data_IF_420822717082
#
_entry.id   IF_420822717082
#
_cell.length_a   1.000
_cell.length_b   1.000
_cell.length_c   1.000
_cell.angle_alpha   90.00
_cell.angle_beta   90.00
_cell.angle_gamma   90.00
#
_symmetry.space_group_name_H-M   'P 1'
#
loop_
_entity.id
_entity.type
_entity.pdbx_description
1 polymer ?
#
# COMPACT_ATOMS: atom_id res chain seq x y z
N UNK A 1 -67.72 48.62 46.21
CA UNK A 1 -67.43 49.19 45.29
C UNK A 1 -65.98 49.02 44.56
N UNK A 2 -66.09 48.68 43.14
CA UNK A 2 -65.99 49.31 41.94
C UNK A 2 -64.79 50.21 41.48
N UNK A 3 -64.68 50.74 40.30
CA UNK A 3 -64.72 49.18 39.11
C UNK A 3 -64.01 49.56 37.84
N UNK A 4 -63.72 48.71 37.12
CA UNK A 4 -63.59 49.05 35.77
C UNK A 4 -62.15 49.72 35.25
N UNK A 5 -61.38 49.64 34.47
CA UNK A 5 -61.72 49.46 32.57
C UNK A 5 -62.04 50.99 32.00
N UNK A 6 -62.00 51.55 30.79
CA UNK A 6 -61.08 50.96 29.74
C UNK A 6 -60.70 52.08 28.72
N UNK A 7 -59.85 51.78 27.70
CA UNK A 7 -59.84 50.94 26.88
C UNK A 7 -58.65 51.10 25.81
N UNK A 8 -58.12 50.28 25.01
CA UNK A 8 -57.82 50.93 23.13
C UNK A 8 -57.03 51.74 22.92
N UNK A 9 -55.48 51.56 22.27
CA UNK A 9 -55.56 50.76 20.78
C UNK A 9 -55.74 52.02 19.99
N UNK A 10 -54.78 52.36 18.91
CA UNK A 10 -54.62 51.95 17.80
C UNK A 10 -53.14 52.48 17.13
N UNK A 11 -53.25 51.53 15.87
CA UNK A 11 -52.65 51.64 14.62
C UNK A 11 -51.27 51.84 14.21
N UNK A 12 -50.60 51.03 13.23
CA UNK A 12 -49.73 51.09 12.86
C UNK A 12 -49.66 52.29 11.67
N UNK A 13 -47.81 53.25 11.45
CA UNK A 13 -47.77 53.07 10.52
C UNK A 13 -45.55 53.05 10.07
N UNK A 14 -45.07 52.76 9.72
CA UNK A 14 -43.20 53.46 9.28
C UNK A 14 -43.05 54.16 8.21
N UNK A 15 -41.74 55.15 8.62
CA UNK A 15 -41.09 55.71 7.96
C UNK A 15 -39.82 56.66 8.16
N UNK A 16 -38.56 56.43 8.41
CA UNK A 16 -38.12 56.62 7.33
C UNK A 16 -36.10 56.56 7.78
N UNK A 17 -35.39 56.19 7.81
CA UNK A 17 -34.29 56.01 7.71
C UNK A 17 -33.59 57.34 8.41
N UNK A 18 -33.35 57.21 9.55
CA UNK A 18 -32.09 57.00 9.96
C UNK A 18 -30.55 57.04 9.67
N UNK A 19 -29.47 57.93 9.03
CA UNK A 19 -28.49 57.79 8.96
C UNK A 19 -27.33 58.90 9.24
N UNK A 20 -25.86 58.60 9.75
CA UNK A 20 -25.26 59.33 10.37
C UNK A 20 -25.33 59.21 12.28
N UNK A 21 -24.71 58.90 13.29
CA UNK A 21 -22.99 59.62 12.87
C UNK A 21 -22.31 58.33 13.17
N UNK A 22 -20.59 57.92 12.83
CA UNK A 22 -19.97 57.03 12.76
C UNK A 22 -19.12 57.19 14.21
N UNK A 23 -19.05 56.12 15.17
CA UNK A 23 -18.29 56.17 16.03
C UNK A 23 -17.08 55.46 16.02
N UNK A 24 -16.01 56.31 15.68
CA UNK A 24 -14.76 55.93 15.60
C UNK A 24 -14.00 54.73 16.31
N UNK A 25 -14.37 53.82 15.36
CA UNK A 25 -13.52 52.52 16.12
C UNK A 25 -11.71 52.54 16.01
N UNK A 26 -11.33 52.70 17.17
CA UNK A 26 -9.55 52.71 16.98
C UNK A 26 -9.10 51.77 16.69
N UNK A 27 -9.01 51.52 15.46
CA UNK A 27 -8.20 50.29 14.73
C UNK A 27 -7.22 49.92 15.80
N UNK A 28 -7.54 48.72 16.07
CA UNK A 28 -6.28 47.89 17.26
C UNK A 28 -5.09 48.40 16.32
N UNK A 29 -3.71 48.73 16.87
CA UNK A 29 -2.51 48.54 16.08
C UNK A 29 -2.00 47.27 16.34
N UNK A 30 -1.84 46.48 15.47
CA UNK A 30 -1.03 44.93 15.43
C UNK A 30 -0.18 45.09 16.25
N UNK A 31 0.75 44.95 17.09
CA UNK A 31 1.93 44.35 17.87
C UNK A 31 2.14 43.70 16.99
N UNK A 32 3.75 43.97 16.56
CA UNK A 32 4.81 43.10 15.87
C UNK A 32 4.97 41.83 17.16
N UNK A 33 4.56 40.51 16.55
CA UNK A 33 5.16 39.58 17.38
C UNK A 33 6.36 39.21 17.94
N UNK A 34 7.43 39.57 18.17
CA UNK A 34 8.90 39.41 18.59
C UNK A 34 8.76 37.80 18.34
N UNK A 35 9.26 37.60 17.39
CA UNK A 35 9.83 36.23 16.38
C UNK A 35 11.10 36.12 17.34
N UNK A 36 11.07 35.74 18.52
CA UNK A 36 12.47 35.34 19.61
C UNK A 36 12.94 33.99 18.65
N UNK A 37 14.22 33.65 17.93
CA UNK A 37 14.55 32.72 17.28
C UNK A 37 14.65 31.82 17.86
N UNK A 38 13.26 31.34 17.99
CA UNK A 38 13.41 29.71 18.48
C UNK A 38 13.34 28.53 17.78
N UNK A 39 14.67 28.09 17.88
CA UNK A 39 15.47 27.28 17.34
C UNK A 39 14.59 25.97 16.30
N UNK A 40 13.06 26.00 15.91
CA UNK A 40 12.51 24.61 15.55
C UNK A 40 12.51 24.41 14.34
N UNK A 41 13.06 23.33 13.66
CA UNK A 41 12.73 23.15 12.52
C UNK A 41 13.36 23.44 11.16
N UNK A 42 14.62 24.18 11.24
CA UNK A 42 15.41 24.43 10.32
C UNK A 42 16.36 23.45 9.10
N UNK A 43 16.53 23.09 8.32
CA UNK A 43 17.15 22.63 7.28
C UNK A 43 18.23 21.88 8.03
N UNK A 44 18.64 20.80 8.81
CA UNK A 44 19.99 20.30 8.93
C UNK A 44 20.19 18.99 8.66
N UNK A 45 21.44 18.90 8.94
CA UNK A 45 21.94 17.00 8.34
C UNK A 45 21.12 16.44 9.64
N UNK A 46 20.08 15.21 9.05
CA UNK A 46 19.28 14.27 10.15
C UNK A 46 17.98 15.39 10.75
N UNK A 47 17.56 16.20 9.48
CA UNK A 47 16.01 16.79 9.78
C UNK A 47 15.35 15.86 9.53
N UNK A 48 14.19 15.78 10.28
CA UNK A 48 12.81 15.05 9.93
C UNK A 48 12.33 14.07 11.41
N UNK A 49 11.97 13.22 10.74
CA UNK A 49 10.80 12.08 11.45
C UNK A 49 12.35 11.46 11.86
N UNK A 50 12.64 11.10 12.97
CA UNK A 50 13.46 9.62 13.39
C UNK A 50 13.39 8.60 12.77
N UNK A 51 13.66 7.64 11.95
CA UNK A 51 13.46 6.26 11.54
C UNK A 51 13.05 5.69 12.65
N UNK A 52 12.14 4.12 12.76
CA UNK A 52 11.31 3.87 13.52
C UNK A 52 12.62 2.58 13.88
N UNK A 53 13.89 2.25 13.47
CA UNK A 53 14.83 1.64 13.87
C UNK A 53 16.00 1.77 12.64
N UNK A 54 17.08 1.14 12.18
CA UNK A 54 18.45 1.39 11.61
C UNK A 54 17.80 1.64 10.28
N UNK A 55 16.98 1.34 9.63
CA UNK A 55 16.34 1.95 8.17
C UNK A 55 15.04 2.49 8.26
N UNK A 56 15.34 3.73 7.32
CA UNK A 56 13.97 4.00 7.37
C UNK A 56 12.96 3.37 6.65
N UNK A 57 11.75 3.31 6.97
CA UNK A 57 10.60 3.04 6.43
C UNK A 57 9.92 3.84 5.12
N UNK A 58 9.08 3.22 4.61
CA UNK A 58 8.61 3.89 3.34
C UNK A 58 7.77 5.18 3.58
N UNK A 59 8.45 6.18 2.83
CA UNK A 59 7.60 7.93 2.92
C UNK A 59 6.17 7.23 2.85
N UNK A 60 5.39 8.24 3.37
CA UNK A 60 4.02 7.91 3.17
C UNK A 60 3.77 8.91 2.35
N UNK A 61 3.93 8.47 1.07
CA UNK A 61 3.25 9.79 -0.41
C UNK A 61 1.97 9.08 -0.67
N UNK A 62 1.22 10.07 -1.49
CA UNK A 62 -0.15 10.02 -1.73
C UNK A 62 -0.03 9.32 -3.16
N UNK A 63 -0.03 8.17 -3.19
CA UNK A 63 -0.16 6.46 -4.31
C UNK A 63 -0.85 7.37 -5.48
N UNK A 64 -0.31 7.79 -6.52
CA UNK A 64 -0.94 7.72 -7.67
C UNK A 64 -2.23 7.71 -8.19
N UNK A 65 -2.93 8.92 -8.92
CA UNK A 65 -4.30 8.00 -9.76
C UNK A 65 -3.37 6.87 -10.58
N UNK A 66 -4.39 5.88 -10.51
CA UNK A 66 -4.01 4.26 -10.92
C UNK A 66 -5.36 3.83 -12.32
N UNK A 67 -4.26 3.76 -13.21
CA UNK A 67 -4.97 3.27 -14.42
C UNK A 67 -5.56 1.93 -14.04
N UNK A 68 -6.89 0.92 -14.00
CA UNK A 68 -7.08 -0.26 -14.10
C UNK A 68 -6.36 -1.20 -14.68
N UNK A 69 -6.17 -0.97 -16.04
CA UNK A 69 -5.23 -1.83 -16.96
C UNK A 69 -4.07 -1.78 -16.86
N UNK A 70 -3.18 -1.27 -16.06
CA UNK A 70 -2.02 -1.78 -15.21
C UNK A 70 -1.72 -3.02 -14.33
N UNK A 71 -1.48 -4.08 -14.67
CA UNK A 71 -0.63 -4.78 -13.47
C UNK A 71 0.44 -3.88 -12.41
N UNK A 72 0.75 -4.48 -11.15
CA UNK A 72 1.40 -4.16 -10.50
C UNK A 72 2.61 -5.42 -9.82
N UNK A 73 4.19 -4.82 -9.63
CA UNK A 73 4.71 -5.42 -9.28
C UNK A 73 4.94 -4.99 -7.38
N UNK A 74 4.07 -5.84 -6.38
CA UNK A 74 4.05 -5.44 -5.40
C UNK A 74 5.40 -6.37 -4.73
N UNK A 75 5.98 -5.72 -3.19
CA UNK A 75 6.87 -6.30 -2.64
C UNK A 75 6.84 -6.27 -1.37
N UNK A 76 6.73 -7.14 -0.05
CA UNK A 76 6.68 -6.97 0.88
C UNK A 76 7.79 -7.74 1.64
N UNK A 77 8.59 -7.55 2.77
CA UNK A 77 9.65 -7.52 3.18
C UNK A 77 9.61 -7.64 4.43
N UNK A 78 10.19 -8.80 5.54
CA UNK A 78 10.09 -9.54 6.68
C UNK A 78 10.87 -8.87 7.61
N UNK A 79 10.47 -8.64 9.07
CA UNK A 79 11.27 -8.28 10.06
C UNK A 79 12.93 -9.18 9.83
N UNK A 80 14.03 -8.53 10.28
CA UNK A 80 14.74 -8.94 10.44
C UNK A 80 15.33 -10.38 11.69
N UNK A 81 15.77 -11.30 11.67
CA UNK A 81 15.73 -12.77 12.88
C UNK A 81 15.02 -13.46 12.54
N UNK A 82 14.06 -12.92 11.38
CA UNK A 82 12.76 -14.23 11.23
C UNK A 82 13.36 -15.34 10.30
N UNK A 83 12.99 -16.76 10.73
CA UNK A 83 13.17 -17.80 9.60
C UNK A 83 12.91 -17.55 8.35
N UNK A 84 13.93 -17.81 7.19
CA UNK A 84 13.43 -18.06 5.46
C UNK A 84 12.28 -18.70 5.38
N UNK A 85 11.50 -17.36 4.35
CA UNK A 85 10.58 -17.97 3.76
C UNK A 85 10.72 -19.18 2.95
N UNK A 86 11.74 -19.63 2.53
CA UNK A 86 12.08 -20.93 1.58
C UNK A 86 12.32 -22.17 2.24
N UNK A 87 12.09 -22.17 3.65
CA UNK A 87 11.93 -23.71 4.11
C UNK A 87 10.88 -24.13 4.11
N UNK A 88 10.81 -25.67 3.51
CA UNK A 88 10.12 -26.32 2.97
C UNK A 88 8.48 -25.93 3.66
N UNK A 89 8.57 -26.17 4.44
CA UNK A 89 7.20 -26.01 5.51
C UNK A 89 6.40 -24.80 5.56
N UNK A 90 7.10 -23.71 5.07
CA UNK A 90 7.02 -21.83 5.30
C UNK A 90 6.44 -22.01 3.97
N UNK A 91 7.11 -22.87 2.51
CA UNK A 91 6.74 -22.45 1.41
C UNK A 91 5.30 -22.78 1.21
N UNK A 92 5.07 -24.27 1.62
CA UNK A 92 3.60 -25.39 1.81
C UNK A 92 2.57 -24.62 2.21
N UNK A 93 2.86 -23.62 3.50
CA UNK A 93 2.18 -22.60 3.94
C UNK A 93 2.04 -21.27 2.79
N UNK A 94 2.73 -20.64 2.82
CA UNK A 94 2.60 -19.97 1.85
C UNK A 94 2.23 -19.89 0.67
N UNK A 95 2.40 -20.91 -0.22
CA UNK A 95 1.64 -21.24 -1.58
C UNK A 95 0.32 -22.09 -1.07
N UNK A 96 -0.56 -22.15 -0.32
CA UNK A 96 -1.78 -22.59 -0.03
C UNK A 96 -1.84 -21.24 0.46
N UNK A 97 -1.90 -20.54 1.15
CA UNK A 97 -2.01 -18.90 1.67
C UNK A 97 -2.19 -17.50 0.44
N UNK A 98 -1.38 -18.13 -0.48
CA UNK A 98 -1.77 -17.44 -1.70
C UNK A 98 -2.61 -18.10 -2.29
N UNK A 99 -2.60 -18.90 -2.83
CA UNK A 99 -3.71 -19.79 -3.71
C UNK A 99 -5.45 -19.34 -3.22
N UNK A 100 -5.07 -19.09 -1.79
CA UNK A 100 -6.49 -19.45 -0.72
C UNK A 100 -6.91 -17.52 -1.02
N UNK A 101 -5.96 -17.30 -1.21
CA UNK A 101 -5.99 -15.02 -1.50
C UNK A 101 -5.68 -14.93 -2.86
N UNK A 102 -5.84 -15.60 -3.77
CA UNK A 102 -5.61 -15.37 -5.21
C UNK A 102 -6.53 -14.30 -6.22
N UNK A 103 -7.52 -14.34 -5.69
CA UNK A 103 -8.93 -13.44 -6.45
C UNK A 103 -9.71 -13.42 -5.16
N UNK A 104 -9.67 -12.20 -4.98
CA UNK A 104 -10.30 -11.26 -4.01
C UNK A 104 -10.84 -9.87 -3.60
N UNK A 105 -11.71 -9.36 -3.23
CA UNK A 105 -12.36 -7.80 -3.39
C UNK A 105 -11.46 -7.17 -4.20
N UNK A 106 -11.65 -7.32 -5.90
CA UNK A 106 -11.54 -6.88 -7.31
C UNK A 106 -9.99 -7.36 -7.02
N UNK A 107 -9.14 -7.87 -6.34
CA UNK A 107 -7.53 -7.71 -6.57
C UNK A 107 -7.44 -9.40 -6.69
N UNK A 108 -6.71 -9.17 -7.89
CA UNK A 108 -5.74 -10.96 -8.36
C UNK A 108 -4.41 -11.22 -8.37
N UNK A 109 -3.90 -12.06 -7.65
CA UNK A 109 -2.62 -12.68 -7.71
C UNK A 109 -2.32 -12.78 -9.24
N UNK A 110 -1.17 -12.33 -10.10
CA UNK A 110 -1.29 -13.21 -11.24
C UNK A 110 -0.10 -14.08 -11.26
N UNK A 111 1.09 -13.49 -10.49
CA UNK A 111 2.88 -14.39 -10.74
C UNK A 111 3.34 -13.90 -8.79
N UNK A 112 3.54 -15.21 -8.14
CA UNK A 112 4.53 -14.33 -7.20
C UNK A 112 6.31 -15.63 -7.30
N UNK A 113 7.10 -14.34 -6.70
CA UNK A 113 8.21 -15.43 -6.08
C UNK A 113 8.53 -15.01 -4.36
N UNK A 114 8.89 -15.87 -3.79
CA UNK A 114 9.49 -16.09 -2.59
C UNK A 114 10.68 -16.15 -2.36
N UNK A 115 11.33 -15.24 -1.64
CA UNK A 115 12.41 -14.79 -1.36
C UNK A 115 12.79 -15.18 -0.18
N UNK A 116 13.73 -15.38 0.29
CA UNK A 116 14.13 -16.22 1.88
C UNK A 116 13.63 -14.67 2.71
N UNK A 117 13.91 -13.49 2.73
CA UNK A 117 13.19 -12.32 3.68
C UNK A 117 12.32 -11.55 2.73
N UNK A 118 11.71 -12.00 1.62
CA UNK A 118 10.75 -10.97 0.90
C UNK A 118 9.58 -11.67 0.03
N UNK A 119 8.15 -11.16 -0.39
CA UNK A 119 7.57 -11.39 -1.60
C UNK A 119 7.72 -10.71 -2.57
N UNK A 120 7.86 -11.16 -3.51
CA UNK A 120 7.52 -10.24 -4.83
C UNK A 120 5.91 -11.03 -5.28
N UNK A 121 4.79 -9.71 -5.73
CA UNK A 121 3.70 -10.84 -6.50
C UNK A 121 3.72 -9.49 -7.93
N UNK A 122 3.28 -10.19 -8.80
CA UNK A 122 2.59 -9.41 -9.79
C UNK A 122 0.87 -10.04 -9.77
N UNK A 123 0.48 -8.35 -9.68
CA UNK A 123 -1.25 -8.30 -8.96
C UNK A 123 -1.89 -6.96 -10.24
N UNK A 124 -2.98 -7.90 -10.37
CA UNK A 124 -4.44 -7.03 -11.05
C UNK A 124 -5.02 -6.80 -10.17
N UNK A 125 -5.60 -5.35 -10.27
CA UNK A 125 -7.00 -5.53 -9.46
C UNK A 125 -8.19 -3.95 -9.90
N UNK A 126 -9.21 -4.00 -9.47
CA UNK A 126 -9.86 -3.23 -10.93
C UNK A 126 -9.49 -1.88 -10.05
N UNK A 127 -9.33 -1.03 -8.79
CA UNK A 127 -9.16 0.13 -8.49
C UNK A 127 -7.91 0.16 -7.49
N UNK A 128 -7.48 1.58 -6.60
CA UNK A 128 -6.39 1.73 -5.41
C UNK A 128 -7.23 0.27 -4.33
N UNK A 129 -8.49 0.87 -3.94
CA UNK A 129 -9.32 0.18 -2.96
C UNK A 129 -9.21 -1.50 -2.65
N UNK A 130 -9.41 -1.61 -4.12
CA UNK A 130 -9.11 -3.34 -4.40
C UNK A 130 -8.11 -3.61 -4.19
N UNK A 131 -7.05 -3.35 -4.28
CA UNK A 131 -5.24 -3.44 -4.45
C UNK A 131 -5.01 -3.50 -2.94
N UNK A 132 -5.41 -2.22 -2.26
CA UNK A 132 -5.21 -2.28 -0.68
C UNK A 132 -6.25 -3.30 0.26
N UNK A 133 -7.09 -3.38 -0.18
CA UNK A 133 -7.65 -4.36 0.57
C UNK A 133 -7.41 -6.09 0.43
N UNK A 134 -6.78 -6.36 -1.14
CA UNK A 134 -6.33 -8.04 -1.30
C UNK A 134 -5.19 -8.01 -0.66
N UNK A 135 -4.19 -6.86 -1.19
CA UNK A 135 -2.89 -7.21 -0.37
C UNK A 135 -2.83 -7.08 0.71
N UNK A 136 -3.66 -6.08 1.86
CA UNK A 136 -3.62 -6.40 3.23
C UNK A 136 -4.20 -7.47 3.53
N UNK A 137 -5.75 -7.84 3.10
CA UNK A 137 -5.73 -9.41 3.69
C UNK A 137 -5.09 -10.60 3.71
N UNK A 138 -3.90 -10.02 2.18
CA UNK A 138 -3.20 -11.36 1.94
C UNK A 138 -1.82 -11.34 2.83
N UNK A 139 -1.45 -10.41 2.95
CA UNK A 139 -0.25 -10.02 3.91
C UNK A 139 -1.08 -10.55 5.18
N UNK A 140 -2.00 -9.99 5.86
CA UNK A 140 -2.55 -10.40 6.93
C UNK A 140 -2.82 -12.16 7.51
N UNK A 141 -3.09 -12.76 6.58
CA UNK A 141 -3.50 -14.40 6.56
C UNK A 141 -2.12 -14.90 6.11
N UNK A 142 -1.26 -14.51 5.36
CA UNK A 142 0.28 -14.90 5.60
C UNK A 142 1.11 -14.69 7.02
N UNK A 143 0.69 -13.53 7.52
CA UNK A 143 1.36 -13.38 8.73
C UNK A 143 0.83 -13.83 9.92
N UNK A 144 -0.17 -14.16 9.91
CA UNK A 144 -1.04 -14.91 10.82
C UNK A 144 -0.33 -16.39 10.91
N UNK A 145 -0.71 -16.82 9.37
CA UNK A 145 -0.05 -18.41 9.44
C UNK A 145 1.61 -18.62 9.65
N UNK A 146 2.17 -17.57 9.39
CA UNK A 146 3.89 -17.93 9.32
C UNK A 146 3.97 -17.94 10.76
N UNK A 147 3.37 -16.55 11.52
CA UNK A 147 3.38 -16.89 13.51
C UNK A 147 2.91 -17.66 13.85
N UNK A 148 1.95 -18.43 13.39
CA UNK A 148 1.61 -20.04 13.77
C UNK A 148 2.63 -21.32 13.52
N UNK A 149 3.09 -21.16 12.33
CA UNK A 149 3.95 -22.34 11.87
C UNK A 149 5.58 -21.66 12.83
N UNK A 150 5.66 -20.73 12.99
CA UNK A 150 6.60 -19.89 13.78
C UNK A 150 6.66 -19.81 15.57
N UNK A 151 5.74 -20.82 16.01
CA UNK A 151 5.00 -20.85 17.29
C UNK A 151 5.32 -19.02 18.16
N UNK A 152 5.31 -18.00 17.28
CA UNK A 152 5.61 -16.49 17.98
C UNK A 152 4.40 -15.84 17.28
N UNK A 153 4.25 -14.34 18.32
CA UNK A 153 3.79 -13.62 18.59
C UNK A 153 4.29 -12.19 17.91
N UNK A 154 3.23 -11.63 16.99
CA UNK A 154 4.30 -10.52 16.80
C UNK A 154 4.05 -9.85 15.30
N UNK A 155 5.03 -8.85 14.69
CA UNK A 155 4.79 -8.15 13.56
C UNK A 155 5.74 -9.08 12.45
N UNK A 156 5.37 -9.49 11.36
CA UNK A 156 5.99 -10.81 10.55
C UNK A 156 6.40 -9.67 9.19
N UNK A 157 5.68 -8.79 8.83
CA UNK A 157 6.23 -8.08 7.23
C UNK A 157 6.67 -6.61 8.32
N UNK A 158 7.63 -6.40 7.98
CA UNK A 158 8.70 -5.22 8.38
C UNK A 158 8.44 -3.40 8.21
N UNK A 159 7.17 -3.77 7.18
CA UNK A 159 6.55 -2.15 6.46
C UNK A 159 5.51 -2.13 5.79
N UNK A 160 4.98 -1.17 5.20
CA UNK A 160 3.88 -1.34 4.18
C UNK A 160 4.63 -2.12 3.06
N UNK A 161 3.48 -2.97 2.01
CA UNK A 161 4.11 -3.23 1.07
C UNK A 161 4.26 -1.81 -0.13
N UNK A 162 5.40 -1.89 -1.01
CA UNK A 162 5.81 -1.14 -1.90
C UNK A 162 5.14 -1.74 -3.11
N UNK A 163 4.30 -0.87 -4.11
CA UNK A 163 3.73 -1.11 -4.98
C UNK A 163 3.89 -0.63 -6.55
N UNK A 164 4.69 -0.96 -7.55
CA UNK A 164 5.25 0.00 -8.85
C UNK A 164 4.17 -0.53 -9.83
N UNK A 165 3.81 0.35 -10.82
CA UNK A 165 3.14 0.42 -11.43
C UNK A 165 3.53 0.10 -13.01
N UNK A 166 3.55 -1.26 -13.31
CA UNK A 166 3.66 -1.62 -15.18
C UNK A 166 3.32 -0.87 -16.09
N UNK A 167 3.73 0.09 -16.66
CA UNK A 167 3.11 0.81 -17.33
C UNK A 167 3.27 0.71 -18.52
N UNK A 168 3.88 -0.49 -18.82
CA UNK A 168 4.54 -1.19 -20.15
C UNK A 168 4.44 -2.58 -20.54
N UNK A 169 4.57 -3.12 -21.59
CA UNK A 169 4.80 -4.40 -22.24
C UNK A 169 6.11 -4.75 -22.27
N UNK A 170 6.99 -3.87 -22.23
CA UNK A 170 8.36 -3.83 -22.06
C UNK A 170 8.70 -4.10 -20.28
N UNK A 171 8.05 -3.42 -19.68
CA UNK A 171 8.24 -3.05 -17.90
C UNK A 171 7.41 -4.91 -17.62
N UNK A 172 6.23 -5.05 -18.20
CA UNK A 172 5.49 -6.12 -17.52
C UNK A 172 6.58 -7.37 -17.79
N UNK A 173 7.30 -7.86 -18.95
CA UNK A 173 8.21 -8.74 -19.43
C UNK A 173 9.07 -8.43 -18.60
N UNK A 174 10.03 -7.44 -18.37
CA UNK A 174 11.19 -7.17 -17.63
C UNK A 174 10.65 -7.84 -15.58
N UNK A 175 9.22 -7.61 -15.35
CA UNK A 175 9.44 -7.71 -14.00
C UNK A 175 8.65 -9.18 -13.97
N UNK A 176 8.19 -10.04 -15.10
CA UNK A 176 7.34 -11.40 -15.21
C UNK A 176 9.56 -12.09 -15.16
N UNK A 177 10.36 -11.56 -15.84
CA UNK A 177 11.98 -12.05 -16.12
C UNK A 177 12.46 -12.31 -14.52
N UNK A 178 11.96 -11.16 -14.37
CA UNK A 178 12.77 -10.99 -12.43
C UNK A 178 12.16 -12.50 -11.84
N UNK A 179 10.00 -11.90 -11.64
CA UNK A 179 10.15 -12.91 -10.32
C UNK A 179 10.02 -14.17 -10.92
N UNK A 180 9.75 -14.79 -11.70
CA UNK A 180 10.06 -16.34 -12.54
C UNK A 180 11.61 -16.36 -12.36
N UNK A 181 12.39 -16.06 -12.73
CA UNK A 181 13.55 -16.35 -12.49
C UNK A 181 15.24 -16.33 -11.33
N UNK A 182 14.13 -15.52 -10.46
CA UNK A 182 14.78 -14.55 -9.53
C UNK A 182 16.24 -15.57 -8.83
N UNK A 183 15.78 -16.99 -8.66
CA UNK A 183 16.83 -18.25 -8.11
C UNK A 183 17.82 -18.44 -9.15
N UNK A 184 17.97 -18.17 -10.65
CA UNK A 184 18.86 -18.60 -11.43
C UNK A 184 19.46 -17.01 -11.30
N UNK A 185 19.12 -15.76 -11.01
CA UNK A 185 20.20 -14.81 -10.61
C UNK A 185 20.52 -14.83 -9.88
N UNK A 186 20.79 -15.59 -8.76
CA UNK A 186 20.89 -15.79 -7.46
C UNK A 186 22.10 -17.03 -7.03
N UNK A 187 21.69 -17.98 -8.52
CA UNK A 187 22.71 -19.55 -8.54
C UNK A 187 22.01 -20.73 -7.64
N UNK A 188 21.17 -20.26 -6.75
CA UNK A 188 20.93 -21.30 -5.65
C UNK A 188 19.74 -22.11 -5.87
N UNK A 189 19.40 -22.28 -7.07
CA UNK A 189 19.13 -23.54 -8.54
C UNK A 189 20.07 -23.00 -9.48
N UNK A 190 20.20 -24.40 -10.54
CA UNK A 190 20.85 -24.42 -11.55
C UNK A 190 20.08 -23.89 -12.72
N UNK A 191 20.30 -24.06 -14.00
CA UNK A 191 19.27 -24.19 -14.86
C UNK A 191 17.65 -24.52 -14.84
N UNK A 192 17.50 -25.13 -13.84
CA UNK A 192 16.16 -24.97 -13.33
C UNK A 192 15.14 -23.95 -13.17
N UNK A 193 13.69 -24.06 -13.59
CA UNK A 193 12.67 -22.98 -13.02
C UNK A 193 12.67 -22.60 -11.16
N UNK A 194 12.51 -21.87 -10.66
CA UNK A 194 12.18 -21.58 -9.44
C UNK A 194 10.95 -22.14 -8.54
N UNK A 195 11.45 -23.26 -7.95
CA UNK A 195 10.13 -23.76 -7.42
C UNK A 195 9.48 -22.89 -6.37
N UNK A 196 9.76 -21.82 -5.87
CA UNK A 196 9.53 -20.99 -4.82
C UNK A 196 8.85 -19.95 -5.23
N UNK A 197 8.77 -19.67 -6.84
CA UNK A 197 7.92 -18.97 -7.62
C UNK A 197 6.46 -19.81 -8.24
N UNK A 198 5.83 -18.54 -8.92
CA UNK A 198 4.54 -19.32 -9.55
C UNK A 198 5.59 -19.71 -10.99
N UNK A 199 6.62 -20.06 -11.26
CA UNK A 199 7.22 -20.40 -12.54
C UNK A 199 7.03 -21.83 -12.77
N UNK A 200 6.99 -22.79 -12.06
CA UNK A 200 6.10 -23.96 -12.40
C UNK A 200 4.74 -24.43 -12.90
N UNK A 201 4.15 -23.09 -12.97
CA UNK A 201 3.04 -23.63 -13.46
C UNK A 201 2.94 -22.26 -14.39
N UNK A 202 3.83 -21.12 -14.93
CA UNK A 202 4.35 -20.42 -15.88
C UNK A 202 3.76 -21.44 -17.54
N UNK A 203 3.16 -21.09 -18.37
CA UNK A 203 3.02 -21.40 -19.93
C UNK A 203 3.70 -20.68 -20.66
N UNK A 204 3.67 -19.01 -20.14
CA UNK A 204 4.40 -18.63 -21.28
C UNK A 204 6.01 -18.63 -21.64
N UNK A 205 6.59 -19.70 -21.07
CA UNK A 205 8.23 -19.68 -21.29
C UNK A 205 8.40 -20.04 -22.66
N UNK A 206 9.70 -19.59 -23.45
CA UNK A 206 9.97 -20.15 -24.94
C UNK A 206 11.01 -20.65 -24.68
N UNK A 207 10.64 -22.16 -25.05
CA UNK A 207 11.39 -23.27 -25.39
C UNK A 207 12.79 -23.03 -26.09
N UNK A 208 14.24 -23.60 -25.74
CA UNK A 208 15.49 -23.11 -26.59
C UNK A 208 14.92 -23.79 -27.34
N UNK A 209 15.29 -22.97 -28.40
CA UNK A 209 14.80 -24.35 -29.88
C UNK A 209 15.79 -24.99 -30.58
N UNK A 210 15.23 -26.04 -30.50
CA UNK A 210 15.46 -27.42 -31.10
C UNK A 210 14.40 -28.24 -32.07
N UNK A 211 14.59 -28.71 -33.00
CA UNK A 211 13.01 -29.52 -33.72
C UNK A 211 12.76 -30.25 -32.27
N UNK A 212 11.02 -30.59 -32.86
CA UNK A 212 10.94 -31.34 -31.45
C UNK A 212 10.60 -32.52 -31.96
N UNK A 213 11.45 -33.39 -30.85
CA UNK A 213 11.31 -34.96 -30.80
C UNK A 213 9.78 -35.23 -30.68
N UNK A 214 9.08 -36.00 -31.55
CA UNK A 214 7.65 -36.38 -30.90
C UNK A 214 7.79 -37.56 -29.73
N UNK A 215 7.50 -37.03 -28.67
CA UNK A 215 7.06 -38.20 -27.22
C UNK A 215 5.61 -37.44 -26.57
N UNK A 216 4.72 -38.49 -28.06
CA UNK A 216 3.18 -38.73 -27.75
C UNK A 216 3.53 -39.92 -28.01
N UNK A 217 3.68 -41.05 -26.98
CA UNK A 217 2.80 -41.95 -26.43
C UNK A 217 3.49 -42.75 -24.94
N UNK A 218 2.63 -43.74 -24.48
CA UNK A 218 2.76 -44.28 -23.81
C UNK A 218 3.82 -44.22 -22.00
N UNK A 219 3.48 -43.56 -21.15
CA UNK A 219 2.77 -44.59 -19.16
C UNK A 219 2.42 -42.88 -18.64
#
# INVERSE_FOLDING_TARGET
MEQMNDSSSTRQEARSRQSTQLRQSRRPRQSELPFAASGWGGRRRGAGRKPKGERALHPHVRRPERNSRHPLHVTSRIHGGLPSLRQARAHALLLSTLRAGADQFGFRLVEFSVQSNHLHLIVEADDRIALTRGTRALLVRLARNLNRLWCRRGAVFADRYHAHELKSPAEVRRALAYVLHNARRHGALGAGIDPFSSGPWFDGFRERGGPRADFIEAM
#
